data_IF_017598455310
#
_entry.id   IF_017598455310
#
_cell.length_a   1.000
_cell.length_b   1.000
_cell.length_c   1.000
_cell.angle_alpha   90.00
_cell.angle_beta   90.00
_cell.angle_gamma   90.00
#
_symmetry.space_group_name_H-M   'P 1'
#
loop_
_entity.id
_entity.type
_entity.pdbx_description
1 polymer ?
#
# COMPACT_ATOMS: atom_id res chain seq x y z
N UNK A 1 -14.38 24.04 19.24
CA UNK A 1 -13.86 22.93 18.21
C UNK A 1 -14.06 23.18 16.84
N UNK A 2 -12.95 23.98 16.03
CA UNK A 2 -13.21 24.46 14.47
C UNK A 2 -13.27 23.03 13.88
N UNK A 3 -14.75 22.62 13.22
CA UNK A 3 -14.64 21.48 12.42
C UNK A 3 -13.29 21.68 11.55
N UNK A 4 -12.67 20.70 11.00
CA UNK A 4 -11.89 20.27 10.06
C UNK A 4 -13.03 20.25 8.64
N UNK A 5 -13.55 21.01 7.84
CA UNK A 5 -13.91 20.49 6.55
C UNK A 5 -12.84 20.39 5.39
N UNK A 6 -13.34 19.30 5.01
CA UNK A 6 -12.32 19.19 4.01
C UNK A 6 -12.25 20.23 2.80
N UNK A 7 -11.11 20.61 2.59
CA UNK A 7 -10.71 21.36 1.55
C UNK A 7 -11.28 21.41 -0.21
N UNK A 8 -11.35 20.29 -0.38
CA UNK A 8 -12.03 18.92 -1.54
C UNK A 8 -11.97 17.95 -1.21
N UNK A 9 -13.82 17.67 -1.80
CA UNK A 9 -14.22 15.93 -1.68
C UNK A 9 -13.86 15.61 -3.09
N UNK A 10 -13.33 14.51 -3.34
CA UNK A 10 -13.06 13.94 -4.13
C UNK A 10 -14.42 12.79 -4.82
N UNK A 11 -14.21 13.09 -6.08
CA UNK A 11 -15.23 11.53 -6.46
C UNK A 11 -14.88 10.42 -6.89
N UNK A 12 -15.66 9.38 -6.72
CA UNK A 12 -14.52 7.78 -7.08
C UNK A 12 -14.00 7.59 -8.12
N UNK A 13 -14.41 8.66 -9.43
CA UNK A 13 -13.61 8.70 -10.90
C UNK A 13 -12.48 9.51 -10.52
N UNK A 14 -12.60 10.01 -9.91
CA UNK A 14 -11.39 11.41 -9.26
C UNK A 14 -10.16 10.25 -8.27
N UNK A 15 -10.82 9.58 -7.86
CA UNK A 15 -9.31 8.61 -6.88
C UNK A 15 -9.23 7.56 -7.25
N UNK A 16 -10.42 6.34 -7.96
CA UNK A 16 -10.21 5.34 -8.78
C UNK A 16 -9.31 5.31 -9.85
N UNK A 17 -9.80 6.17 -10.81
CA UNK A 17 -9.39 6.00 -12.25
C UNK A 17 -7.68 6.60 -12.28
N UNK A 18 -6.95 6.08 -12.67
CA UNK A 18 -5.48 6.09 -12.99
C UNK A 18 -5.08 7.22 -13.68
N UNK A 19 -6.43 8.23 -14.25
CA UNK A 19 -6.29 9.67 -15.56
C UNK A 19 -5.94 10.81 -14.63
N UNK A 20 -6.24 10.30 -12.99
CA UNK A 20 -5.67 11.58 -12.57
C UNK A 20 -3.99 11.35 -11.77
N UNK A 21 -3.75 12.57 -11.22
CA UNK A 21 -2.29 12.66 -11.14
C UNK A 21 -1.95 11.55 -9.37
N UNK A 22 -0.86 10.92 -9.65
CA UNK A 22 -1.26 10.04 -8.10
C UNK A 22 -1.11 10.85 -7.06
N UNK A 23 -1.66 10.75 -6.05
CA UNK A 23 -1.47 11.05 -5.04
C UNK A 23 -1.01 10.42 -3.62
N UNK A 24 -0.68 11.23 -2.30
CA UNK A 24 -0.28 10.83 -1.11
C UNK A 24 -1.59 10.44 -0.37
N UNK A 25 -1.71 9.02 0.40
CA UNK A 25 -2.77 8.43 0.76
C UNK A 25 -2.28 8.23 2.31
N UNK A 26 -2.87 9.05 3.16
CA UNK A 26 -2.63 8.49 4.72
C UNK A 26 -4.44 8.20 5.16
N UNK A 27 -4.21 6.49 5.69
CA UNK A 27 -5.08 5.56 6.03
C UNK A 27 -4.55 4.81 7.10
N UNK A 28 -5.94 5.15 7.71
CA UNK A 28 -6.16 4.13 8.92
C UNK A 28 -6.81 2.67 8.82
N UNK A 29 -7.76 2.50 7.85
CA UNK A 29 -8.03 1.12 7.70
C UNK A 29 -7.55 0.66 6.49
N UNK A 30 -7.05 -0.82 6.83
CA UNK A 30 -6.42 -1.10 5.98
C UNK A 30 -6.88 -1.47 4.57
N UNK A 31 -8.28 -1.74 4.57
CA UNK A 31 -8.56 -1.44 3.07
C UNK A 31 -9.09 -0.48 2.48
N UNK A 32 -9.05 0.80 2.81
CA UNK A 32 -8.98 2.19 2.29
C UNK A 32 -7.10 2.32 1.60
N UNK A 33 -6.61 1.62 2.62
CA UNK A 33 -4.85 1.68 2.09
C UNK A 33 -4.42 0.91 0.89
N UNK A 34 -5.03 -0.17 1.45
CA UNK A 34 -5.08 -0.86 -0.25
C UNK A 34 -5.80 -0.74 -1.76
N UNK A 35 -6.80 -0.26 -1.25
CA UNK A 35 -7.53 0.34 -2.32
C UNK A 35 -6.70 1.96 -3.22
N UNK A 36 -6.21 2.78 -2.52
CA UNK A 36 -5.23 3.70 -2.66
C UNK A 36 -3.77 2.75 -3.48
N UNK A 37 -3.91 2.58 -2.86
CA UNK A 37 -2.65 1.83 -3.70
C UNK A 37 -3.05 0.53 -5.38
N UNK A 38 -3.77 0.10 -5.04
CA UNK A 38 -4.50 -0.48 -6.22
C UNK A 38 -5.12 0.84 -6.97
N UNK A 39 -5.03 1.88 -7.12
CA UNK A 39 -5.31 2.98 -8.12
C UNK A 39 -3.97 3.48 -8.60
N UNK A 40 -3.00 3.14 -7.65
CA UNK A 40 -1.66 3.95 -7.96
C UNK A 40 -1.63 5.00 -7.23
N UNK A 41 -2.14 5.35 -6.13
CA UNK A 41 -1.98 6.34 -4.75
C UNK A 41 -0.51 6.03 -4.32
N UNK A 42 0.28 6.93 -3.62
CA UNK A 42 1.43 6.26 -2.54
C UNK A 42 0.32 6.41 -1.11
N UNK A 43 0.70 5.66 -0.33
CA UNK A 43 0.31 4.99 0.89
C UNK A 43 0.99 5.26 1.90
N UNK A 44 0.67 6.42 2.71
CA UNK A 44 1.10 6.15 4.49
C UNK A 44 0.35 5.38 5.39
N UNK A 45 0.22 4.57 6.03
CA UNK A 45 -0.89 3.24 6.88
C UNK A 45 -0.47 3.63 8.23
N UNK A 46 -1.18 3.82 8.78
CA UNK A 46 -1.81 4.64 10.35
C UNK A 46 -2.48 3.06 10.83
N UNK A 47 -1.73 2.16 11.06
CA UNK A 47 -2.38 0.86 11.53
C UNK A 47 -2.54 0.63 13.39
N UNK A 48 -3.66 0.20 13.70
CA UNK A 48 -3.73 -0.60 14.96
C UNK A 48 -3.43 -1.56 14.99
N UNK A 49 -3.41 -2.40 14.28
CA UNK A 49 -3.81 -3.90 14.21
C UNK A 49 -2.46 -4.63 13.25
N UNK A 50 -1.71 -5.55 13.82
CA UNK A 50 -0.99 -6.76 13.56
C UNK A 50 -1.18 -6.47 11.52
N UNK A 51 -2.47 -6.89 11.32
CA UNK A 51 -2.33 -7.32 10.10
C UNK A 51 -1.97 -5.99 9.03
N UNK A 52 -2.16 -4.66 9.43
CA UNK A 52 -1.99 -3.40 8.74
C UNK A 52 -0.48 -3.40 8.54
N UNK A 53 0.42 -3.72 9.71
CA UNK A 53 2.34 -3.78 9.82
C UNK A 53 2.39 -4.95 8.98
N UNK A 54 1.61 -5.94 8.86
CA UNK A 54 2.35 -7.38 8.04
C UNK A 54 2.27 -7.30 6.83
N UNK A 55 0.78 -6.59 6.52
CA UNK A 55 0.56 -6.35 4.94
C UNK A 55 1.94 -5.39 3.97
N UNK A 56 2.23 -3.69 5.17
CA UNK A 56 2.98 -3.42 4.65
C UNK A 56 4.45 -3.80 4.36
N UNK A 57 4.47 -4.33 5.20
CA UNK A 57 6.02 -5.18 5.37
C UNK A 57 6.24 -6.02 3.96
N UNK A 58 5.36 -6.77 4.11
CA UNK A 58 5.15 -7.69 2.87
C UNK A 58 5.50 -7.21 1.56
N UNK A 59 4.50 -5.42 1.29
CA UNK A 59 5.09 -5.10 0.35
C UNK A 59 6.22 -3.83 0.14
N UNK A 60 7.06 -4.12 0.72
CA UNK A 60 8.41 -3.86 1.39
C UNK A 60 8.80 -2.14 1.59
N UNK A 61 7.07 -1.62 2.29
CA UNK A 61 7.21 -0.67 2.76
C UNK A 61 6.85 -0.33 4.02
N UNK A 62 7.52 -0.94 5.01
CA UNK A 62 7.81 -1.11 6.44
C UNK A 62 7.89 0.06 6.64
N UNK A 63 8.62 1.40 6.18
CA UNK A 63 8.94 2.47 6.62
C UNK A 63 7.54 3.63 6.70
N UNK A 64 6.45 2.92 5.72
CA UNK A 64 5.47 3.77 5.22
C UNK A 64 4.21 3.38 6.55
N UNK A 65 4.25 2.40 7.55
CA UNK A 65 3.16 1.89 8.31
C UNK A 65 3.73 2.29 9.68
N UNK A 66 3.00 3.06 10.71
CA UNK A 66 3.20 3.83 11.41
C UNK A 66 1.72 2.92 13.27
N UNK A 67 2.07 3.32 13.85
CA UNK A 67 1.47 3.43 14.54
C UNK A 67 0.14 4.18 15.03
N UNK A 68 -1.06 3.66 14.57
CA UNK A 68 -2.25 5.05 14.51
C UNK A 68 -2.29 5.84 16.64
N UNK A 69 -2.20 5.19 17.33
CA UNK A 69 -2.05 5.68 18.89
C UNK A 69 -0.79 6.10 19.24
N UNK A 70 0.72 5.76 18.47
CA UNK A 70 1.93 6.38 19.03
C UNK A 70 2.75 7.20 17.98
N UNK A 71 2.36 7.44 16.47
CA UNK A 71 3.19 7.73 15.62
C UNK A 71 3.59 9.36 16.24
N UNK A 72 4.41 9.45 15.37
CA UNK A 72 5.10 10.87 15.14
C UNK A 72 4.80 11.47 14.12
N UNK A 73 4.15 12.58 14.28
CA UNK A 73 3.21 13.57 13.08
C UNK A 73 4.51 13.91 12.40
N UNK A 74 5.61 14.47 12.91
CA UNK A 74 6.62 15.04 11.65
C UNK A 74 7.47 13.88 11.15
N UNK A 75 7.61 13.25 11.66
CA UNK A 75 7.58 11.65 10.55
C UNK A 75 7.05 11.25 9.33
N UNK A 76 5.38 11.23 9.98
CA UNK A 76 4.49 11.35 8.76
C UNK A 76 4.45 12.33 7.56
N UNK A 77 4.86 14.00 8.01
CA UNK A 77 5.02 14.83 8.04
C UNK A 77 5.85 14.63 6.75
N UNK A 78 6.71 14.01 6.79
CA UNK A 78 8.37 14.06 6.06
C UNK A 78 8.47 12.82 4.85
N UNK A 79 7.56 11.88 5.14
CA UNK A 79 6.83 11.24 4.35
C UNK A 79 6.09 11.72 3.34
N UNK A 80 5.35 12.42 3.26
CA UNK A 80 4.63 13.08 2.80
C UNK A 80 5.11 13.52 1.80
N UNK A 81 5.94 14.71 2.17
CA UNK A 81 6.74 15.79 1.37
C UNK A 81 7.71 15.11 0.52
N UNK A 82 8.21 13.61 1.17
CA UNK A 82 9.21 13.31 0.23
C UNK A 82 8.38 12.35 -0.89
N UNK A 83 7.11 12.09 -0.69
CA UNK A 83 6.28 11.57 -1.77
C UNK A 83 6.04 12.78 -2.83
N UNK A 84 5.62 13.23 -2.09
CA UNK A 84 5.11 14.88 -3.11
C UNK A 84 6.44 15.43 -3.68
N UNK A 85 7.60 15.61 -3.37
CA UNK A 85 8.23 16.58 -3.61
C UNK A 85 9.47 15.55 -4.19
N UNK A 86 9.88 14.48 -4.38
CA UNK A 86 10.88 13.45 -4.63
C UNK A 86 10.76 12.67 -5.96
N UNK A 87 11.25 12.53 -7.17
CA UNK A 87 10.84 11.44 -7.77
C UNK A 87 11.33 10.09 -7.75
N UNK A 88 12.86 10.17 -7.17
CA UNK A 88 13.33 9.07 -6.86
C UNK A 88 12.55 8.41 -5.67
N UNK A 89 12.21 9.06 -4.74
CA UNK A 89 11.52 8.56 -3.71
C UNK A 89 9.92 7.84 -4.44
N UNK A 90 9.47 8.29 -5.17
CA UNK A 90 8.57 7.75 -5.79
C UNK A 90 8.98 6.21 -6.78
N UNK A 91 10.33 6.71 -7.68
CA UNK A 91 10.83 5.28 -8.33
C UNK A 91 10.69 4.28 -7.05
N UNK A 92 11.48 4.46 -5.81
CA UNK A 92 11.96 3.96 -5.32
C UNK A 92 10.94 2.86 -4.29
N UNK A 93 9.84 3.78 -4.11
CA UNK A 93 7.70 3.36 -3.66
C UNK A 93 7.35 2.37 -5.08
N UNK A 94 7.83 2.41 -5.70
CA UNK A 94 7.34 2.03 -6.74
C UNK A 94 7.72 0.53 -6.83
N UNK A 95 8.84 1.05 -7.14
CA UNK A 95 10.09 -0.54 -7.01
C UNK A 95 9.51 -1.29 -6.39
N UNK A 96 9.07 -1.18 -4.65
CA UNK A 96 9.07 -1.98 -3.57
C UNK A 96 8.07 -2.72 -3.80
N UNK A 97 6.88 -2.03 -4.62
CA UNK A 97 5.08 -2.59 -4.49
C UNK A 97 5.82 -3.67 -5.43
N UNK A 98 5.89 -3.18 -6.90
CA UNK A 98 6.30 -3.83 -8.09
C UNK A 98 7.25 -5.35 -7.56
N UNK A 99 8.46 -4.83 -6.70
CA UNK A 99 8.69 -6.15 -6.29
C UNK A 99 8.33 -7.06 -5.75
N UNK A 100 6.91 -6.51 -4.62
CA UNK A 100 6.51 -7.37 -4.13
C UNK A 100 5.16 -8.35 -4.93
N UNK A 101 4.98 -7.43 -5.91
CA UNK A 101 3.64 -8.02 -6.86
C UNK A 101 4.67 -9.21 -7.52
N UNK A 102 5.79 -8.94 -7.75
CA UNK A 102 5.77 -9.75 -8.69
C UNK A 102 6.69 -11.02 -8.19
N UNK A 103 7.37 -11.40 -6.62
CA UNK A 103 7.34 -12.43 -5.91
C UNK A 103 6.10 -13.06 -5.68
N UNK A 104 4.47 -11.98 -5.08
CA UNK A 104 3.98 -12.90 -5.31
C UNK A 104 3.14 -13.89 -6.45
N UNK A 105 3.10 -13.43 -7.29
CA UNK A 105 2.83 -13.69 -8.87
C UNK A 105 3.54 -14.98 -8.85
N UNK A 106 4.99 -15.19 -8.51
CA UNK A 106 5.53 -16.44 -8.52
C UNK A 106 4.83 -17.42 -7.20
N UNK A 107 4.61 -16.82 -6.38
CA UNK A 107 4.58 -17.90 -5.22
C UNK A 107 2.92 -18.40 -5.46
N UNK A 108 2.11 -18.06 -6.00
CA UNK A 108 0.74 -18.35 -6.60
C UNK A 108 1.14 -19.13 -7.30
N UNK A 109 1.60 -19.27 -8.68
CA UNK A 109 2.09 -20.01 -9.49
C UNK A 109 2.94 -21.43 -8.92
N UNK A 110 3.76 -21.13 -8.36
CA UNK A 110 4.68 -22.13 -7.44
C UNK A 110 3.23 -22.91 -6.91
N UNK A 111 2.54 -22.63 -6.03
CA UNK A 111 1.29 -23.03 -5.45
C UNK A 111 0.60 -23.73 -6.03
N UNK A 112 -0.11 -23.05 -7.29
CA UNK A 112 -0.80 -23.62 -8.20
C UNK A 112 -0.46 -25.08 -8.71
N UNK A 113 1.11 -24.85 -8.87
CA UNK A 113 1.85 -26.39 -9.32
C UNK A 113 1.52 -27.35 -8.56
N UNK A 114 2.52 -27.28 -7.57
CA UNK A 114 2.65 -27.62 -6.15
C UNK A 114 0.96 -28.63 -6.07
N UNK A 115 -0.26 -27.44 -6.34
CA UNK A 115 -1.20 -28.02 -5.54
C UNK A 115 -2.15 -29.52 -6.99
N UNK A 116 -1.75 -28.95 -8.23
CA UNK A 116 -2.24 -29.79 -9.38
C UNK A 116 -1.47 -30.85 -9.36
N UNK A 117 0.25 -30.94 -8.72
CA UNK A 117 1.04 -32.33 -9.05
C UNK A 117 0.16 -33.48 -7.66
N UNK A 118 0.14 -32.55 -6.82
CA UNK A 118 -0.65 -33.07 -5.49
C UNK A 118 -2.05 -33.56 -6.37
N UNK A 119 -2.94 -33.26 -6.69
CA UNK A 119 -3.88 -33.56 -6.88
C UNK A 119 -3.83 -34.85 -7.99
N UNK A 120 -3.15 -34.68 -9.26
CA UNK A 120 -2.89 -35.35 -10.27
C UNK A 120 -1.99 -37.16 -10.02
N UNK A 121 -1.46 -37.06 -8.62
CA UNK A 121 -1.03 -38.23 -8.02
C UNK A 121 0.42 -38.39 -8.69
N UNK A 122 1.45 -37.90 -8.44
CA UNK A 122 2.63 -38.96 -7.65
C UNK A 122 1.97 -40.05 -6.41
N UNK A 123 1.05 -40.57 -6.76
CA UNK A 123 1.39 -41.93 -5.73
C UNK A 123 2.31 -42.99 -7.10
N UNK A 124 3.07 -42.91 -6.55
CA UNK A 124 4.01 -44.18 -6.78
C UNK A 124 4.24 -44.91 -5.54
#
# INVERSE_FOLDING_TARGET
MQSLNPRRILSRGDFLNGASAKRVVVAVRLHAALMALQAGHYVIHLSYERKGFAAFEDLGLKEYVHNAFSFDPETVHAHIDRLLNSETAREEYDAAVNRSAARTDEAYEALGASLRDAVLGVTA
#
